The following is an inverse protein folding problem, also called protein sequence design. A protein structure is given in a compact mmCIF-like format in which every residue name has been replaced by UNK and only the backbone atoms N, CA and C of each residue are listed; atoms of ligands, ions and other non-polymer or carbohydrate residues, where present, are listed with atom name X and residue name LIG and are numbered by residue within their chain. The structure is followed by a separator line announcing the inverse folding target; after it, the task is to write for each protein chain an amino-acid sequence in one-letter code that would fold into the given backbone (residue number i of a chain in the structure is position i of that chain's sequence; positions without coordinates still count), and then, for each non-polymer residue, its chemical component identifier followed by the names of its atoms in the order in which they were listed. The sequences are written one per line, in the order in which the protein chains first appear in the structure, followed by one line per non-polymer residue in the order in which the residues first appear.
data_IF_309813817212
#
_entry.id   IF_309813817212
#
_cell.length_a   1.000
_cell.length_b   1.000
_cell.length_c   1.000
_cell.angle_alpha   90.00
_cell.angle_beta   90.00
_cell.angle_gamma   90.00
#
_symmetry.space_group_name_H-M   'P 1'
#
loop_
_entity.id
_entity.type
_entity.pdbx_description
1 polymer ?
#
# COMPACT_ATOMS: atom_id res chain seq x y z
N UNK A 1 -11.02 12.54 -36.48
CA UNK A 1 -10.71 11.11 -36.44
C UNK A 1 -9.64 10.50 -35.40
N UNK A 2 -10.14 10.11 -34.08
CA UNK A 2 -9.19 10.18 -32.92
C UNK A 2 -8.28 8.03 -33.09
N UNK A 3 -7.42 8.78 -34.01
CA UNK A 3 -6.08 7.64 -33.88
C UNK A 3 -5.64 7.33 -32.02
N UNK A 4 -6.25 6.02 -32.18
CA UNK A 4 -6.24 5.83 -30.91
C UNK A 4 -5.03 5.05 -30.54
N UNK A 5 -4.07 5.60 -29.18
CA UNK A 5 -3.00 5.30 -28.63
C UNK A 5 -2.53 4.16 -28.61
N UNK A 6 -3.45 3.03 -28.38
CA UNK A 6 -2.77 1.51 -28.49
C UNK A 6 -1.97 1.43 -29.73
N UNK A 7 -1.68 1.73 -30.90
CA UNK A 7 -1.37 1.16 -31.79
C UNK A 7 0.10 1.74 -31.65
N UNK A 8 0.68 2.59 -30.92
CA UNK A 8 2.40 2.94 -30.75
C UNK A 8 3.02 2.02 -29.26
N UNK A 9 2.03 1.26 -28.94
CA UNK A 9 2.98 0.77 -28.42
C UNK A 9 3.24 -0.83 -28.82
N UNK A 10 2.55 -1.29 -29.75
CA UNK A 10 2.93 -2.70 -30.36
C UNK A 10 4.71 -2.45 -31.58
N UNK A 11 5.02 -1.20 -31.49
CA UNK A 11 6.03 -1.12 -32.35
C UNK A 11 7.29 -1.14 -31.82
N UNK A 12 7.78 -1.14 -30.69
CA UNK A 12 9.10 -1.14 -30.00
C UNK A 12 9.92 -2.60 -30.50
N UNK A 13 10.83 -2.67 -31.28
CA UNK A 13 11.34 -4.31 -31.07
C UNK A 13 12.26 -4.40 -29.62
N UNK A 14 11.27 -5.57 -28.97
CA UNK A 14 11.70 -5.85 -27.37
C UNK A 14 13.00 -7.02 -28.04
N UNK A 15 14.01 -6.55 -27.31
CA UNK A 15 15.14 -7.60 -27.59
C UNK A 15 14.28 -8.96 -26.72
N UNK A 16 14.40 -9.84 -27.40
CA UNK A 16 14.54 -11.66 -27.29
C UNK A 16 14.05 -12.42 -25.74
N UNK A 17 13.14 -11.28 -25.05
CA UNK A 17 12.24 -11.35 -24.09
C UNK A 17 10.86 -11.72 -23.80
N UNK A 18 10.91 -13.29 -23.94
CA UNK A 18 9.85 -13.91 -24.83
C UNK A 18 8.84 -13.33 -23.04
N UNK A 19 7.71 -12.88 -23.70
CA UNK A 19 6.84 -12.27 -22.30
C UNK A 19 5.75 -13.21 -22.44
N UNK A 20 6.02 -14.21 -21.13
CA UNK A 20 5.08 -15.01 -21.18
C UNK A 20 3.64 -14.23 -20.77
N UNK A 21 2.37 -15.09 -21.29
CA UNK A 21 1.45 -14.82 -20.95
C UNK A 21 0.69 -14.71 -19.59
N UNK A 22 0.30 -14.17 -18.62
CA UNK A 22 -0.17 -14.72 -17.49
C UNK A 22 -1.42 -15.80 -16.99
N UNK A 23 -0.85 -16.65 -16.24
CA UNK A 23 -1.89 -17.70 -16.16
C UNK A 23 -3.08 -17.32 -14.60
N UNK A 24 -4.06 -18.32 -14.97
CA UNK A 24 -4.71 -17.80 -13.40
C UNK A 24 -3.80 -17.95 -12.33
N UNK A 25 -3.07 -18.89 -12.34
CA UNK A 25 -2.57 -19.00 -11.04
C UNK A 25 -1.08 -18.03 -10.80
N UNK A 26 -0.85 -17.34 -11.50
CA UNK A 26 -0.07 -16.10 -11.23
C UNK A 26 -0.68 -14.98 -10.46
N UNK A 27 -0.84 -15.07 -8.95
CA UNK A 27 -1.68 -14.55 -7.81
C UNK A 27 -0.34 -14.45 -7.26
N UNK A 28 -0.84 -13.31 -6.77
CA UNK A 28 0.25 -13.12 -4.99
C UNK A 28 -0.40 -12.28 -4.19
N UNK A 29 -0.60 -13.12 -2.73
CA UNK A 29 -0.71 -12.26 -1.69
C UNK A 29 0.45 -11.65 -0.58
N UNK A 30 0.21 -10.49 -0.81
CA UNK A 30 1.27 -9.93 -0.10
C UNK A 30 1.22 -8.83 1.15
N UNK A 31 1.60 -9.60 2.26
CA UNK A 31 1.37 -8.25 3.49
C UNK A 31 3.12 -7.55 3.78
N UNK A 32 2.75 -6.36 3.68
CA UNK A 32 3.74 -5.51 3.55
C UNK A 32 3.87 -4.99 5.07
N UNK A 33 4.66 -5.00 5.86
CA UNK A 33 5.01 -4.24 6.97
C UNK A 33 5.80 -3.17 6.51
N UNK A 34 5.62 -2.10 7.39
CA UNK A 34 6.69 -0.95 7.24
C UNK A 34 6.96 -0.77 8.69
N UNK A 35 8.28 -0.95 9.02
CA UNK A 35 8.89 -0.76 10.35
C UNK A 35 8.55 0.53 11.03
N UNK A 36 8.22 0.58 12.39
CA UNK A 36 8.12 1.99 13.21
C UNK A 36 9.85 2.51 12.95
N UNK A 37 9.55 3.88 13.35
CA UNK A 37 10.71 4.85 13.29
C UNK A 37 10.79 5.30 15.06
N UNK A 38 11.54 6.24 15.30
CA UNK A 38 11.22 6.81 16.83
C UNK A 38 9.43 7.45 17.01
N UNK A 39 9.16 8.10 15.92
CA UNK A 39 8.10 9.15 16.02
C UNK A 39 7.07 8.41 14.97
N UNK A 40 7.09 7.30 14.20
CA UNK A 40 6.46 6.43 13.85
C UNK A 40 5.55 4.75 13.84
N UNK A 41 4.31 4.70 14.26
CA UNK A 41 4.06 3.47 14.27
C UNK A 41 4.39 2.55 13.23
N UNK A 42 4.27 1.59 13.62
CA UNK A 42 4.40 0.57 12.25
C UNK A 42 3.01 0.49 11.41
N UNK A 43 3.29 0.49 9.82
CA UNK A 43 2.47 0.59 8.65
C UNK A 43 2.11 -1.03 8.48
N UNK A 44 0.71 -1.14 7.96
CA UNK A 44 0.97 -2.16 7.52
C UNK A 44 0.05 -2.25 6.20
N UNK A 45 0.32 -2.79 5.02
CA UNK A 45 -0.21 -2.82 3.51
C UNK A 45 -0.75 -4.58 3.05
N UNK A 46 -1.92 -4.60 2.96
CA UNK A 46 -2.06 -6.14 2.40
C UNK A 46 -2.96 -5.93 0.57
N UNK A 47 -1.39 -6.45 -0.19
CA UNK A 47 -1.37 -6.54 -1.28
C UNK A 47 -2.21 -7.76 -1.65
N UNK A 48 -3.18 -7.34 -3.01
CA UNK A 48 -3.55 -8.73 -3.66
C UNK A 48 -3.39 -8.32 -4.77
N UNK A 49 -2.27 -9.41 -5.73
CA UNK A 49 -2.02 -9.18 -7.30
C UNK A 49 -2.29 -10.37 -8.33
N UNK A 50 -3.56 -10.17 -9.32
CA UNK A 50 -3.61 -11.03 -10.11
C UNK A 50 -3.55 -10.69 -11.73
N UNK A 51 -2.53 -11.30 -11.90
CA UNK A 51 -1.87 -10.71 -13.33
C UNK A 51 -2.60 -11.45 -14.09
N UNK A 52 -3.38 -12.43 -13.98
CA UNK A 52 -4.36 -13.31 -15.48
C UNK A 52 -5.90 -12.00 -15.40
N UNK A 53 -6.04 -11.03 -14.58
CA UNK A 53 -6.85 -9.86 -14.81
C UNK A 53 -6.24 -8.95 -14.61
N UNK A 54 -4.97 -8.64 -14.78
CA UNK A 54 -4.32 -7.42 -14.46
C UNK A 54 -4.75 -6.58 -13.47
N UNK A 55 -4.73 -6.84 -12.17
CA UNK A 55 -5.24 -6.12 -11.80
C UNK A 55 -4.22 -6.18 -10.19
N UNK A 56 -4.46 -5.12 -9.30
CA UNK A 56 -3.60 -5.13 -7.93
C UNK A 56 -5.24 -4.58 -6.74
N UNK A 57 -5.12 -4.71 -5.84
CA UNK A 57 -5.98 -4.14 -4.57
C UNK A 57 -4.97 -4.12 -3.55
N UNK A 58 -5.14 -3.23 -3.62
CA UNK A 58 -4.52 -2.75 -2.17
C UNK A 58 -5.04 -2.06 -1.12
N UNK A 59 -5.18 -2.89 -0.15
CA UNK A 59 -5.97 -2.76 1.55
C UNK A 59 -4.75 -2.41 2.55
N UNK A 60 -5.19 -0.97 2.96
CA UNK A 60 -3.95 -0.19 4.27
C UNK A 60 -5.21 -1.44 5.23
N UNK A 61 -4.28 -1.57 6.46
CA UNK A 61 -4.80 -2.47 7.67
C UNK A 61 -4.47 -1.24 8.68
N UNK A 62 -5.52 -0.80 9.28
CA UNK A 62 -5.06 -0.31 10.82
C UNK A 62 -4.66 -0.67 11.87
N UNK A 63 -3.54 -0.16 12.32
CA UNK A 63 -2.32 -0.87 13.55
C UNK A 63 -2.90 -1.31 14.66
N UNK A 64 -4.52 -0.65 15.35
CA UNK A 64 -5.60 -0.89 16.65
C UNK A 64 -6.10 -2.04 15.49
N UNK A 65 -6.06 -2.78 14.36
CA UNK A 65 -6.87 -3.98 13.81
C UNK A 65 -6.81 -4.99 15.30
N UNK A 66 -7.59 -5.49 15.44
CA UNK A 66 -7.18 -7.07 16.79
C UNK A 66 -7.06 -7.91 16.10
N UNK A 67 -5.99 -8.53 16.10
CA UNK A 67 -5.63 -10.44 15.63
C UNK A 67 -5.34 -11.15 16.88
N UNK A 68 -5.54 -12.57 16.91
CA UNK A 68 -5.28 -13.80 17.82
C UNK A 68 -3.68 -13.36 17.94
N UNK A 69 -3.39 -13.54 19.42
CA UNK A 69 -2.02 -13.84 20.10
C UNK A 69 -1.73 -14.88 20.64
N UNK A 70 -1.22 -15.60 20.74
CA UNK A 70 -1.29 -16.77 21.56
C UNK A 70 -3.11 -17.33 22.20
N UNK A 71 -2.62 -17.30 23.30
CA UNK A 71 -4.19 -17.76 23.99
C UNK A 71 -5.29 -16.13 24.06
N UNK A 72 -4.90 -15.04 23.92
CA UNK A 72 -5.28 -13.67 23.85
C UNK A 72 -5.49 -13.06 22.20
N UNK A 73 -5.78 -12.15 22.47
CA UNK A 73 -5.91 -11.22 21.56
C UNK A 73 -4.91 -9.37 21.50
N UNK A 74 -4.57 -9.11 20.49
CA UNK A 74 -3.67 -7.48 20.44
C UNK A 74 -4.03 -6.81 19.47
N UNK A 75 -3.66 -5.68 19.29
CA UNK A 75 -3.49 -5.01 18.27
C UNK A 75 -2.46 -5.52 17.50
N UNK A 76 -2.74 -4.95 15.76
CA UNK A 76 -1.74 -5.80 14.90
C UNK A 76 -0.37 -5.12 15.31
N UNK A 77 -0.18 -3.61 15.59
CA UNK A 77 1.09 -2.55 16.14
C UNK A 77 1.79 -3.45 17.00
N UNK A 78 1.27 -3.72 18.01
CA UNK A 78 1.62 -4.82 19.45
C UNK A 78 2.17 -5.64 19.13
N UNK A 79 1.50 -6.81 18.11
CA UNK A 79 1.39 -7.90 17.90
C UNK A 79 3.02 -7.40 16.75
N UNK A 80 3.38 -6.64 16.30
CA UNK A 80 4.59 -6.19 15.44
C UNK A 80 5.37 -6.42 16.38
N UNK A 81 5.29 -5.35 17.40
CA UNK A 81 6.40 -5.13 18.30
C UNK A 81 6.67 -5.94 19.43
N UNK A 82 5.99 -7.18 19.71
CA UNK A 82 6.08 -8.34 20.28
C UNK A 82 7.16 -9.33 19.13
N UNK A 83 6.53 -9.61 18.14
CA UNK A 83 6.82 -10.74 17.67
C UNK A 83 7.11 -10.14 16.23
N UNK A 84 7.23 -9.31 15.54
CA UNK A 84 7.57 -8.70 14.07
C UNK A 84 6.99 -9.46 13.01
N UNK A 85 6.93 -9.18 11.61
CA UNK A 85 6.21 -9.22 10.72
C UNK A 85 5.92 -10.40 10.41
N UNK A 86 6.39 -11.97 10.83
CA UNK A 86 6.24 -13.06 10.63
C UNK A 86 4.68 -13.23 11.18
N UNK A 87 4.67 -12.87 12.78
CA UNK A 87 3.98 -13.38 13.36
C UNK A 87 2.76 -12.33 13.29
N UNK A 88 2.72 -11.59 12.22
CA UNK A 88 1.33 -10.59 12.16
C UNK A 88 1.23 -11.26 10.57
N UNK A 89 1.92 -11.69 10.16
CA UNK A 89 1.01 -12.60 8.86
C UNK A 89 0.37 -13.60 9.23
N UNK A 90 0.80 -14.51 10.28
CA UNK A 90 0.26 -16.01 10.87
C UNK A 90 -0.90 -15.43 11.62
N UNK A 91 -0.99 -14.07 12.45
CA UNK A 91 -2.28 -13.60 12.88
C UNK A 91 -3.52 -13.33 12.10
N UNK A 92 -2.74 -12.42 11.04
CA UNK A 92 -3.55 -12.05 9.84
C UNK A 92 -4.37 -13.23 8.97
N UNK A 93 -3.75 -14.24 8.67
CA UNK A 93 -4.10 -15.22 8.31
C UNK A 93 -5.19 -16.28 8.99
N UNK A 94 -5.88 -16.18 10.16
CA UNK A 94 -6.46 -16.63 10.54
C UNK A 94 -7.65 -15.36 10.65
N UNK A 95 -7.38 -14.29 11.14
CA UNK A 95 -8.29 -13.39 11.54
C UNK A 95 -9.22 -12.61 10.21
N UNK A 96 -8.60 -12.88 9.32
CA UNK A 96 -8.75 -12.54 7.46
C UNK A 96 -8.77 -13.05 6.86
N UNK A 97 -8.92 -15.14 7.38
CA UNK A 97 -9.04 -15.91 6.22
C UNK A 97 -8.82 -15.87 5.11
N UNK A 98 -7.28 -15.25 4.98
CA UNK A 98 -5.83 -14.76 3.62
C UNK A 98 -5.83 -16.54 3.59
N UNK A 99 -5.42 -16.40 2.46
CA UNK A 99 -4.48 -17.87 1.66
C UNK A 99 -3.72 -18.22 2.53
N UNK A 100 -3.05 -19.37 2.46
CA UNK A 100 -1.47 -19.90 3.86
C UNK A 100 -0.57 -19.36 2.74
N UNK A 101 -0.63 -19.37 1.11
CA UNK A 101 0.66 -19.03 0.50
C UNK A 101 0.48 -17.47 0.50
N UNK A 102 -0.13 -16.36 1.31
CA UNK A 102 0.15 -15.42 1.88
C UNK A 102 1.66 -14.81 2.12
N UNK A 103 2.59 -14.07 1.71
CA UNK A 103 3.43 -13.93 1.56
C UNK A 103 3.73 -12.18 2.90
N UNK A 104 5.22 -12.32 3.47
CA UNK A 104 5.05 -10.98 3.69
C UNK A 104 6.57 -10.53 3.49
N UNK A 105 6.22 -8.84 3.57
CA UNK A 105 7.17 -7.94 3.30
C UNK A 105 7.58 -7.43 4.54
N UNK A 106 8.89 -6.70 5.40
CA UNK A 106 9.26 -6.00 6.05
C UNK A 106 10.06 -4.68 5.30
N UNK A 107 9.93 -3.85 4.85
CA UNK A 107 10.06 -2.74 4.93
C UNK A 107 10.70 -1.26 5.78
N UNK A 108 11.89 -1.27 5.55
CA UNK A 108 12.49 0.03 6.48
C UNK A 108 11.78 1.71 5.89
N UNK A 109 11.10 2.47 6.36
CA UNK A 109 10.75 3.66 5.79
C UNK A 109 11.99 4.22 4.67
N UNK A 110 13.25 3.94 5.18
CA UNK A 110 14.09 4.56 4.01
C UNK A 110 14.53 3.82 2.88
N UNK A 111 13.57 2.27 2.59
CA UNK A 111 13.93 2.18 1.73
C UNK A 111 12.85 2.21 0.70
N UNK A 112 10.88 2.25 1.49
CA UNK A 112 10.27 3.04 0.30
C UNK A 112 10.49 4.62 -0.09
N UNK A 113 11.33 5.68 0.85
CA UNK A 113 11.77 6.35 0.40
C UNK A 113 12.56 6.26 -1.07
N UNK A 114 13.39 5.44 -1.25
CA UNK A 114 13.96 5.26 -1.97
C UNK A 114 13.69 4.26 -3.52
N UNK A 115 12.50 3.78 -3.12
CA UNK A 115 11.83 3.14 -4.29
C UNK A 115 11.12 4.67 -4.85
N UNK A 116 10.38 5.09 -4.08
CA UNK A 116 9.69 6.50 -4.38
C UNK A 116 10.82 7.18 -5.20
N UNK A 117 11.94 7.60 -4.79
CA UNK A 117 12.52 8.81 -5.87
C UNK A 117 12.99 7.85 -6.52
N UNK A 118 13.06 6.84 -7.03
CA UNK A 118 12.97 5.82 -8.24
C UNK A 118 12.17 5.98 -9.03
N UNK A 119 10.78 6.02 -8.99
CA UNK A 119 9.67 6.06 -9.55
C UNK A 119 9.44 7.53 -10.03
N UNK A 120 9.80 8.67 -9.08
CA UNK A 120 9.25 9.94 -9.35
C UNK A 120 8.28 10.29 -8.56
N UNK A 121 7.47 11.13 -9.26
CA UNK A 121 6.29 11.97 -8.72
C UNK A 121 4.94 10.97 -8.51
N UNK A 122 4.31 10.29 -7.58
CA UNK A 122 3.53 9.83 -7.60
C UNK A 122 2.43 10.48 -7.98
N UNK A 123 0.88 10.21 -8.36
CA UNK A 123 -0.23 10.99 -8.33
C UNK A 123 -1.47 10.67 -8.03
N UNK A 124 -1.89 11.42 -6.63
CA UNK A 124 -2.14 10.96 -5.30
C UNK A 124 -4.44 11.45 -5.86
N UNK A 125 -5.14 10.59 -5.88
CA UNK A 125 -6.00 11.46 -5.52
C UNK A 125 -7.33 11.31 -4.61
N UNK A 126 -7.70 12.66 -3.98
CA UNK A 126 -8.05 12.27 -2.77
C UNK A 126 -9.91 12.22 -3.03
N UNK A 127 -10.27 12.30 -4.77
CA UNK A 127 -12.00 12.26 -4.34
C UNK A 127 -12.65 11.80 -3.91
N UNK A 128 -13.45 11.83 -2.98
CA UNK A 128 -14.34 11.27 -2.55
C UNK A 128 -13.96 10.92 -0.94
N UNK A 129 -12.53 10.85 -0.98
CA UNK A 129 -11.97 10.72 0.84
C UNK A 129 -12.04 11.82 1.57
N UNK A 130 -11.77 12.74 1.21
CA UNK A 130 -11.42 14.12 1.82
C UNK A 130 -12.33 15.08 1.66
N UNK A 131 -12.96 15.72 2.49
CA UNK A 131 -14.26 17.07 2.67
C UNK A 131 -12.98 18.01 2.02
N UNK A 132 -13.67 18.73 1.68
CA UNK A 132 -13.07 20.49 1.26
C UNK A 132 -11.97 21.20 2.31
N UNK A 133 -12.57 20.70 3.80
CA UNK A 133 -12.44 21.51 4.93
C UNK A 133 -10.51 20.80 5.44
N UNK A 134 -11.24 19.23 5.31
CA UNK A 134 -9.90 18.82 5.41
C UNK A 134 -8.93 18.67 4.23
N UNK A 135 -9.55 18.41 2.49
CA UNK A 135 -8.28 18.73 1.55
C UNK A 135 -8.02 20.18 2.16
N UNK A 136 -8.24 21.50 2.64
CA UNK A 136 -7.45 22.81 2.65
C UNK A 136 -6.23 22.76 3.76
N UNK A 137 -6.74 21.88 4.88
CA UNK A 137 -5.87 21.47 6.00
C UNK A 137 -4.72 20.41 5.00
N UNK A 138 -4.68 19.47 4.35
CA UNK A 138 -3.35 19.27 4.06
C UNK A 138 -2.74 19.96 2.90
N UNK A 139 -3.16 20.95 2.73
CA UNK A 139 -2.52 21.94 1.71
C UNK A 139 -2.48 21.76 0.27
N UNK A 140 -3.34 20.91 -0.17
CA UNK A 140 -3.59 19.98 -1.64
C UNK A 140 -4.60 21.05 -1.91
N UNK A 141 -3.74 21.52 -3.27
CA UNK A 141 -4.38 22.45 -3.87
C UNK A 141 -5.89 22.09 -4.94
N UNK A 142 -5.79 20.76 -4.99
CA UNK A 142 -6.55 19.73 -6.28
C UNK A 142 -6.67 18.47 -5.79
N UNK A 143 -8.34 17.84 -6.08
CA UNK A 143 -8.54 16.54 -5.98
C UNK A 143 -7.34 15.18 -6.69
N UNK A 144 -6.34 15.74 -7.29
CA UNK A 144 -5.48 15.24 -7.78
C UNK A 144 -4.49 15.82 -8.03
N UNK A 145 -3.27 15.43 -6.93
CA UNK A 145 -1.93 16.03 -6.72
C UNK A 145 -0.89 15.27 -7.48
N UNK A 146 0.19 15.91 -8.10
CA UNK A 146 1.34 14.87 -8.25
C UNK A 146 2.39 15.38 -7.07
N UNK A 147 2.43 14.65 -6.45
CA UNK A 147 3.81 14.66 -4.95
C UNK A 147 4.91 13.50 -5.32
N UNK A 148 5.80 14.45 -4.87
CA UNK A 148 6.86 13.33 -4.13
C UNK A 148 6.82 12.35 -3.32
N UNK A 149 7.92 11.30 -2.91
CA UNK A 149 7.69 10.20 -1.73
C UNK A 149 7.63 11.36 -0.45
N UNK A 150 8.68 12.65 -0.35
CA UNK A 150 8.57 13.35 0.46
C UNK A 150 7.49 14.35 1.35
N UNK A 151 6.74 14.56 -0.23
CA UNK A 151 5.31 15.49 0.65
C UNK A 151 4.50 14.53 0.54
N UNK A 152 4.51 12.94 -0.02
CA UNK A 152 3.54 12.27 0.64
C UNK A 152 3.40 11.75 2.07
N UNK A 153 4.85 11.75 2.27
CA UNK A 153 4.98 11.41 4.03
C UNK A 153 4.62 12.87 4.63
N UNK A 154 4.79 13.92 4.46
CA UNK A 154 4.30 15.24 5.34
C UNK A 154 3.09 15.34 5.04
N UNK A 155 2.06 15.50 3.78
CA UNK A 155 0.82 14.95 3.94
C UNK A 155 0.57 14.10 4.87
N UNK A 156 0.88 12.65 4.65
CA UNK A 156 0.47 11.60 6.08
C UNK A 156 0.51 11.90 7.44
N UNK A 157 1.38 12.49 7.69
CA UNK A 157 2.40 13.29 8.90
C UNK A 157 1.03 14.36 9.11
N UNK A 158 1.07 15.59 8.36
CA UNK A 158 0.17 16.46 8.58
C UNK A 158 -1.80 16.23 8.90
N UNK A 159 -1.76 14.61 8.54
CA UNK A 159 -3.45 14.15 8.40
C UNK A 159 -3.58 13.71 10.00
N UNK A 160 -2.07 12.88 10.58
CA UNK A 160 -2.36 12.27 11.69
C UNK A 160 -3.41 12.84 13.04
N UNK A 161 -3.25 14.25 13.18
CA UNK A 161 -4.21 14.92 14.15
C UNK A 161 -5.25 15.43 13.30
N UNK A 162 -5.80 15.64 12.28
CA UNK A 162 -7.07 16.43 11.78
C UNK A 162 -7.77 16.03 10.70
N UNK A 163 -7.72 14.55 10.07
CA UNK A 163 -8.51 13.82 9.68
C UNK A 163 -8.84 12.78 10.17
N UNK A 164 -10.02 11.96 10.33
CA UNK A 164 -10.23 10.82 10.91
C UNK A 164 -9.94 9.64 10.07
N UNK A 165 -9.03 8.84 11.27
CA UNK A 165 -9.24 7.24 10.25
C UNK A 165 -9.66 7.12 9.41
N UNK A 166 -10.74 6.60 9.33
CA UNK A 166 -11.56 6.46 8.27
C UNK A 166 -11.21 6.87 6.61
N UNK A 167 -10.74 8.32 6.68
CA UNK A 167 -10.52 8.94 6.01
C UNK A 167 -9.11 9.36 5.23
N UNK A 168 -8.46 8.00 6.24
CA UNK A 168 -6.66 8.32 5.77
C UNK A 168 -6.61 6.56 4.93
N UNK A 169 -7.48 5.55 5.17
CA UNK A 169 -7.49 4.91 5.07
C UNK A 169 -8.07 4.90 3.11
N UNK A 170 -8.43 6.13 2.82
CA UNK A 170 -9.14 5.65 1.07
C UNK A 170 -8.04 6.43 0.37
#
# INVERSE_FOLDING_TARGET
PRRSLRTRLASRPQSGVAIRQPKEENRLSLLVCIAPTETTAPGFLLLYLNASQNCIHALALPGELTVPFGADKTALSDCYRAAGPARCREALLSALSLPEDTHYLALAPSVLQAIADRYGMLRVGFSGALTAEELALTGCSSNVQAVSAREAEELLNGMEDTVPPAHKAA
#
